data_IF_353085373811
#
_entry.id   IF_353085373811
#
_cell.length_a   1.000
_cell.length_b   1.000
_cell.length_c   1.000
_cell.angle_alpha   90.00
_cell.angle_beta   90.00
_cell.angle_gamma   90.00
#
_symmetry.space_group_name_H-M   'P 1'
#
loop_
_entity.id
_entity.type
_entity.pdbx_description
1 polymer ?
#
# COMPACT_ATOMS: atom_id res chain seq x y z
N UNK A 1 -18.50 -4.99 2.23
CA UNK A 1 -16.73 -5.38 1.90
C UNK A 1 -16.30 -4.69 2.97
N UNK A 2 -15.81 -3.23 2.71
CA UNK A 2 -15.52 -2.29 4.03
C UNK A 2 -15.64 -2.95 5.51
N UNK A 3 -16.63 -2.92 6.14
CA UNK A 3 -17.14 -3.65 7.05
C UNK A 3 -15.97 -5.06 7.41
N UNK A 4 -15.80 -5.26 6.21
CA UNK A 4 -14.71 -7.04 6.50
C UNK A 4 -13.53 -6.49 7.04
N UNK A 5 -13.41 -5.56 5.93
CA UNK A 5 -11.53 -4.91 5.90
C UNK A 5 -11.45 -4.39 7.20
N UNK A 6 -12.38 -3.51 8.11
CA UNK A 6 -11.76 -2.99 9.01
C UNK A 6 -11.68 -3.76 9.90
N UNK A 7 -12.35 -4.80 10.35
CA UNK A 7 -11.63 -6.09 11.32
C UNK A 7 -10.87 -7.11 11.04
N UNK A 8 -10.04 -6.61 9.89
CA UNK A 8 -8.23 -6.97 9.96
C UNK A 8 -7.39 -6.94 11.00
N UNK A 9 -7.35 -5.84 11.22
CA UNK A 9 -6.50 -5.93 12.27
C UNK A 9 -6.57 -5.98 13.80
N UNK A 10 -8.28 -6.47 14.03
CA UNK A 10 -8.39 -7.25 15.24
C UNK A 10 -8.36 -8.53 15.03
N UNK A 11 -8.71 -9.42 14.31
CA UNK A 11 -7.71 -10.63 13.49
C UNK A 11 -6.35 -10.64 13.75
N UNK A 12 -5.62 -9.88 13.44
CA UNK A 12 -4.63 -9.95 13.45
C UNK A 12 -4.15 -10.17 15.21
N UNK A 13 -4.61 -9.05 15.83
CA UNK A 13 -4.28 -9.17 17.32
C UNK A 13 -4.79 -10.58 18.00
N UNK A 14 -5.65 -10.98 17.40
CA UNK A 14 -5.90 -12.46 18.17
C UNK A 14 -5.50 -13.57 17.53
N UNK A 15 -5.00 -13.55 16.65
CA UNK A 15 -4.56 -14.97 14.96
C UNK A 15 -3.10 -14.39 14.14
N UNK A 16 -2.18 -14.67 15.82
CA UNK A 16 -0.84 -14.07 15.11
C UNK A 16 0.29 -15.33 14.27
N UNK A 17 -0.66 -16.36 13.62
CA UNK A 17 0.22 -17.17 12.85
C UNK A 17 0.82 -16.72 11.54
N UNK A 18 1.86 -16.80 11.04
CA UNK A 18 2.50 -16.32 9.98
C UNK A 18 1.72 -16.62 8.18
N UNK A 19 1.33 -17.62 8.67
CA UNK A 19 0.20 -18.23 7.19
C UNK A 19 -1.14 -17.36 7.19
N UNK A 20 -1.58 -16.94 8.25
CA UNK A 20 -3.06 -16.18 8.24
C UNK A 20 -2.68 -15.23 8.10
N UNK A 21 -2.25 -14.12 8.52
CA UNK A 21 -1.35 -12.88 8.23
C UNK A 21 -1.38 -12.64 6.84
N UNK A 22 0.14 -14.11 6.22
CA UNK A 22 0.18 -13.82 4.83
C UNK A 22 -1.25 -13.61 3.57
N UNK A 23 -1.98 -14.21 4.32
CA UNK A 23 -2.93 -15.12 3.54
C UNK A 23 -3.91 -13.80 3.46
N UNK A 24 -3.58 -13.38 4.76
CA UNK A 24 -5.26 -12.37 5.11
C UNK A 24 -4.52 -10.76 4.07
N UNK A 25 -3.16 -10.38 4.54
CA UNK A 25 -2.95 -9.52 3.02
C UNK A 25 -2.62 -9.52 1.96
N UNK A 26 -2.70 -10.76 1.62
CA UNK A 26 -2.81 -10.83 -0.01
C UNK A 26 -4.34 -10.77 -0.46
N UNK A 27 -4.86 -10.95 0.69
CA UNK A 27 -6.58 -10.65 0.43
C UNK A 27 -6.87 -9.15 0.60
N UNK A 28 -6.24 -9.01 1.46
CA UNK A 28 -6.59 -7.11 1.50
C UNK A 28 -5.61 -6.87 -0.05
N UNK A 29 -4.51 -7.19 -0.51
CA UNK A 29 -4.19 -6.39 -2.04
C UNK A 29 -5.19 -7.14 -2.76
N UNK A 30 -6.00 -8.27 -2.86
CA UNK A 30 -6.53 -8.38 -4.18
C UNK A 30 -8.08 -7.41 -3.94
N UNK A 31 -8.25 -6.95 -2.74
CA UNK A 31 -9.17 -6.06 -2.38
C UNK A 31 -8.61 -4.81 -2.82
N UNK A 32 -7.34 -4.44 -2.31
CA UNK A 32 -6.78 -3.10 -2.96
C UNK A 32 -7.26 -3.08 -4.60
N UNK A 33 -6.77 -3.64 -5.22
CA UNK A 33 -6.88 -3.69 -6.40
C UNK A 33 -7.66 -3.79 -7.37
N UNK A 34 -8.76 -4.27 -6.95
CA UNK A 34 -10.47 -4.00 -7.85
C UNK A 34 -10.72 -3.10 -6.91
N UNK A 35 -10.30 -2.20 -6.16
CA UNK A 35 -11.50 -1.47 -5.46
C UNK A 35 -11.27 -0.23 -5.56
N UNK A 36 -12.33 0.70 -5.17
CA UNK A 36 -12.64 1.71 -5.49
C UNK A 36 -11.89 3.04 -4.21
N UNK A 37 -11.81 4.07 -4.27
CA UNK A 37 -10.98 5.44 -3.34
C UNK A 37 -11.33 4.95 -1.76
N UNK A 38 -12.84 4.13 -1.38
CA UNK A 38 -12.77 4.14 -0.55
C UNK A 38 -12.42 2.71 0.47
N UNK A 39 -12.29 1.51 -0.77
CA UNK A 39 -11.56 0.51 -0.31
C UNK A 39 -10.19 0.55 -0.09
N UNK A 40 -9.51 1.55 -1.00
CA UNK A 40 -8.45 1.76 -1.29
C UNK A 40 -7.73 2.54 -0.01
N UNK A 41 -8.81 3.35 0.73
CA UNK A 41 -8.40 4.25 2.01
C UNK A 41 -8.64 2.78 3.18
N UNK A 42 -9.27 2.27 3.22
CA UNK A 42 -9.81 1.09 4.26
C UNK A 42 -8.64 0.26 4.23
N UNK A 43 -8.45 -0.09 3.00
CA UNK A 43 -6.91 -0.89 3.42
C UNK A 43 -5.76 -0.38 3.50
N UNK A 44 -5.68 0.94 3.15
CA UNK A 44 -4.49 1.79 3.67
C UNK A 44 -4.36 2.05 5.44
N UNK A 45 -5.54 2.19 5.85
CA UNK A 45 -5.33 2.40 7.31
C UNK A 45 -5.53 0.59 7.64
N UNK A 46 -5.74 0.07 7.36
CA UNK A 46 -5.53 -1.33 7.68
C UNK A 46 -4.35 -2.03 7.87
N UNK A 47 -3.25 -1.35 6.90
CA UNK A 47 -1.83 -1.67 6.90
C UNK A 47 -0.93 -0.88 7.88
N UNK A 48 -1.52 0.42 7.66
CA UNK A 48 -0.55 1.04 8.92
C UNK A 48 -1.16 1.04 10.01
N UNK A 49 -1.99 0.53 10.89
CA UNK A 49 -2.47 -0.31 11.97
C UNK A 49 -2.00 -1.10 12.37
N UNK A 50 -1.97 -2.34 11.05
CA UNK A 50 -1.10 -3.32 10.85
C UNK A 50 0.69 -2.99 11.43
N UNK A 51 1.01 -2.15 11.05
CA UNK A 51 2.25 -2.12 10.96
C UNK A 51 3.35 -3.51 11.77
N UNK A 52 3.09 -3.59 12.77
CA UNK A 52 4.03 -4.79 13.47
C UNK A 52 4.05 -6.10 12.90
N UNK A 53 2.74 -6.62 12.55
CA UNK A 53 2.33 -7.87 11.47
C UNK A 53 3.13 -7.99 10.29
N UNK A 54 3.51 -7.02 9.47
CA UNK A 54 3.71 -6.72 8.31
C UNK A 54 5.08 -7.70 7.32
N UNK A 55 6.22 -7.82 8.64
CA UNK A 55 7.37 -8.57 8.65
C UNK A 55 6.48 -9.84 8.57
N UNK A 56 5.63 -10.67 8.65
CA UNK A 56 5.19 -11.67 9.22
C UNK A 56 4.53 -12.17 7.83
N UNK A 57 4.37 -11.60 6.60
CA UNK A 57 4.08 -11.34 4.93
C UNK A 57 5.57 -12.48 4.29
N UNK A 58 4.68 -13.59 4.09
CA UNK A 58 6.06 -14.46 3.29
C UNK A 58 5.95 -14.14 1.84
N UNK A 59 4.46 -13.48 1.73
CA UNK A 59 4.86 -13.45 -0.57
C UNK A 59 4.86 -11.72 -0.60
N UNK A 60 5.89 -11.38 -0.13
CA UNK A 60 5.39 -9.71 -0.13
C UNK A 60 6.14 -9.20 -1.65
N UNK A 61 7.15 -10.41 -2.01
CA UNK A 61 6.52 -9.82 -3.75
C UNK A 61 5.14 -9.75 -4.48
N UNK A 62 4.52 -10.68 -4.42
CA UNK A 62 3.23 -10.55 -4.87
C UNK A 62 2.31 -9.40 -4.04
N UNK A 63 2.38 -9.49 -3.37
CA UNK A 63 1.43 -8.60 -2.22
C UNK A 63 2.08 -6.73 -3.17
N UNK A 64 3.30 -6.52 -3.06
CA UNK A 64 3.72 -5.08 -3.59
C UNK A 64 2.84 -5.36 -5.22
N UNK A 65 3.82 -6.44 -5.52
CA UNK A 65 2.64 -6.28 -7.21
C UNK A 65 1.39 -5.74 -7.36
N UNK A 66 0.66 -6.51 -6.53
CA UNK A 66 -0.78 -6.08 -6.70
C UNK A 66 -1.10 -4.91 -6.61
N UNK A 67 -0.73 -4.44 -5.13
CA UNK A 67 -0.76 -2.58 -4.70
C UNK A 67 -0.05 -1.76 -5.66
N UNK A 68 1.23 -2.13 -6.49
CA UNK A 68 1.32 -1.38 -7.37
C UNK A 68 1.02 -1.23 -8.64
N UNK A 69 0.50 -2.38 -9.31
CA UNK A 69 -0.71 -2.39 -10.38
C UNK A 69 -1.92 -1.78 -10.16
N UNK A 70 -2.23 -0.66 -9.03
CA UNK A 70 -3.19 -0.09 -9.41
C UNK A 70 -3.06 1.52 -9.90
N UNK A 71 -1.38 1.81 -9.67
CA UNK A 71 -0.61 3.42 -9.82
C UNK A 71 -1.11 3.21 -11.54
N UNK A 72 -1.04 2.73 -11.81
CA UNK A 72 -1.43 2.45 -13.95
C UNK A 72 -2.04 2.06 -14.63
N UNK A 73 -3.29 1.47 -13.44
CA UNK A 73 -4.21 1.33 -13.88
C UNK A 73 -5.75 1.88 -14.46
N UNK A 74 -6.78 2.39 -15.24
CA UNK A 74 -7.54 2.95 -15.43
C UNK A 74 -8.38 3.59 -14.51
N UNK A 75 -8.09 2.87 -13.15
CA UNK A 75 -8.79 4.33 -11.79
C UNK A 75 -8.15 4.87 -11.36
N UNK A 76 -6.26 4.58 -12.01
CA UNK A 76 -5.25 5.35 -11.63
C UNK A 76 -5.36 6.97 -12.46
N UNK A 77 -6.25 7.17 -13.23
CA UNK A 77 -6.31 8.70 -13.92
C UNK A 77 -6.97 9.28 -12.74
N UNK A 78 -7.52 8.88 -11.85
CA UNK A 78 -7.67 9.54 -10.31
C UNK A 78 -6.54 10.09 -9.44
N UNK A 79 -6.29 11.08 -9.24
CA UNK A 79 -5.40 11.50 -8.46
C UNK A 79 -5.80 10.94 -6.70
N UNK A 80 -6.85 10.98 -6.78
CA UNK A 80 -7.12 10.32 -5.27
C UNK A 80 -6.67 8.93 -5.16
N UNK A 81 -6.84 7.93 -6.28
CA UNK A 81 -6.34 6.37 -6.41
C UNK A 81 -5.37 6.32 -6.04
N UNK A 82 -3.84 7.30 -6.76
CA UNK A 82 -2.75 7.79 -7.10
C UNK A 82 -2.18 7.48 -5.86
N UNK A 83 -2.75 8.69 -4.99
CA UNK A 83 -2.11 9.55 -3.89
C UNK A 83 -2.39 8.10 -2.62
N UNK A 84 -3.44 7.58 -2.86
CA UNK A 84 -3.39 6.70 -1.43
C UNK A 84 -2.66 5.76 -1.83
N UNK A 85 -2.14 4.80 -3.42
CA UNK A 85 -1.13 3.99 -3.41
C UNK A 85 -0.07 4.48 -3.08
N UNK A 86 0.48 5.99 -3.51
CA UNK A 86 1.74 6.42 -2.98
C UNK A 86 1.48 6.40 -1.48
N UNK A 87 0.73 6.32 -0.39
CA UNK A 87 0.56 6.24 0.81
C UNK A 87 0.84 4.60 1.43
N UNK A 88 0.54 3.64 0.27
CA UNK A 88 0.55 2.68 0.79
C UNK A 88 1.71 2.14 0.15
N UNK A 89 2.68 2.72 -0.45
CA UNK A 89 3.69 2.15 -1.00
C UNK A 89 4.83 3.21 0.13
N UNK A 90 4.79 4.02 0.32
CA UNK A 90 5.50 4.83 1.57
C UNK A 90 5.18 4.08 2.94
N UNK A 91 4.02 3.69 3.22
CA UNK A 91 3.91 2.56 4.18
C UNK A 91 4.47 1.23 4.15
N UNK A 92 4.99 0.81 3.27
CA UNK A 92 5.76 -0.45 3.18
C UNK A 92 6.94 -0.86 2.41
N UNK A 93 7.73 0.68 2.77
CA UNK A 93 9.13 1.48 2.54
C UNK A 93 10.10 0.16 2.87
N UNK A 94 10.46 -0.14 4.11
CA UNK A 94 10.83 -1.40 4.18
C UNK A 94 10.75 -2.78 3.65
N UNK A 95 10.05 -2.76 2.90
CA UNK A 95 10.04 -3.82 1.87
C UNK A 95 10.34 -4.16 0.31
N UNK A 96 10.25 -2.58 0.63
CA UNK A 96 10.64 -2.16 -1.28
C UNK A 96 11.76 -1.31 -1.17
N UNK A 97 12.98 -1.45 -0.52
CA UNK A 97 14.14 0.21 -0.97
C UNK A 97 14.61 -0.46 -2.47
N UNK A 98 14.34 -1.46 -2.63
CA UNK A 98 15.36 -1.44 -3.76
C UNK A 98 14.51 -1.64 -5.62
N UNK A 99 12.97 -1.30 -5.39
CA UNK A 99 12.12 -1.23 -6.10
C UNK A 99 12.17 -0.68 -7.09
N UNK A 100 12.98 -0.19 -8.23
CA UNK A 100 13.61 0.80 -9.11
C UNK A 100 11.92 1.46 -9.26
N UNK A 101 10.53 0.60 -10.09
CA UNK A 101 9.66 1.61 -10.69
C UNK A 101 8.86 1.70 -9.54
N UNK A 102 8.89 1.45 -8.21
CA UNK A 102 8.26 2.25 -7.42
C UNK A 102 8.83 3.53 -7.25
N UNK A 103 10.49 3.90 -6.99
CA UNK A 103 11.25 4.93 -7.03
C UNK A 103 10.51 5.58 -7.80
N UNK A 104 10.66 5.28 -9.18
CA UNK A 104 10.08 5.96 -10.68
C UNK A 104 8.95 6.24 -10.58
N UNK A 105 8.12 5.94 -9.77
CA UNK A 105 6.66 6.52 -10.30
C UNK A 105 6.45 7.49 -9.23
N UNK A 106 7.21 7.31 -7.73
CA UNK A 106 6.96 8.45 -6.80
C UNK A 106 7.56 9.23 -7.53
N UNK A 107 8.85 9.40 -8.09
CA UNK A 107 9.34 10.52 -8.59
C UNK A 107 9.03 11.05 -9.45
N UNK A 108 7.84 10.37 -10.07
CA UNK A 108 7.22 11.11 -11.74
C UNK A 108 5.89 11.91 -10.68
N UNK A 109 5.43 10.79 -10.03
CA UNK A 109 4.37 11.95 -8.71
C UNK A 109 4.74 13.13 -8.40
N UNK A 110 5.81 13.48 -8.01
CA UNK A 110 5.94 14.73 -7.61
C UNK A 110 5.98 15.57 -8.65
N UNK A 111 5.65 15.42 -9.96
CA UNK A 111 5.96 16.73 -10.64
C UNK A 111 3.99 16.63 -11.12
N UNK A 112 3.37 15.99 -10.37
CA UNK A 112 2.13 16.04 -10.34
C UNK A 112 1.38 17.50 -10.58
N UNK A 113 0.28 17.66 -10.93
CA UNK A 113 -0.46 18.76 -10.77
C UNK A 113 -1.70 18.80 -9.68
N UNK A 114 -1.61 17.70 -9.11
CA UNK A 114 -2.98 17.72 -8.46
C UNK A 114 -1.94 17.39 -6.87
N UNK A 115 -2.54 18.51 -6.02
CA UNK A 115 -1.95 18.84 -4.72
C UNK A 115 -2.02 17.51 -4.30
N UNK A 116 -2.93 16.82 -4.24
CA UNK A 116 -3.09 15.35 -3.01
C UNK A 116 -2.11 14.43 -3.72
N UNK A 117 -2.28 14.28 -4.86
CA UNK A 117 -1.08 13.27 -5.54
C UNK A 117 0.07 14.07 -5.12
N UNK A 118 0.96 14.99 -4.98
CA UNK A 118 2.14 15.83 -5.07
C UNK A 118 2.40 15.48 -3.65
N UNK A 119 1.83 15.73 -2.08
CA UNK A 119 1.69 15.47 -0.76
C UNK A 119 1.94 14.16 -0.64
N UNK A 120 1.22 12.91 -1.21
CA UNK A 120 1.33 11.41 -0.80
C UNK A 120 2.64 11.22 -1.78
N UNK A 121 2.93 11.93 -2.78
CA UNK A 121 4.43 11.35 -3.45
C UNK A 121 5.55 11.84 -1.90
N UNK A 122 5.18 13.12 -1.80
CA UNK A 122 6.82 13.54 -0.68
C UNK A 122 6.47 12.42 0.57
N UNK A 123 5.26 12.13 1.07
CA UNK A 123 5.45 11.16 2.08
C UNK A 123 6.21 9.96 1.66
N UNK A 124 5.93 9.43 0.31
CA UNK A 124 6.29 8.23 0.09
C UNK A 124 8.05 8.16 -0.37
N UNK A 125 8.17 9.18 -1.05
CA UNK A 125 9.82 9.54 -0.94
C UNK A 125 10.34 9.52 0.19
N UNK A 126 9.67 10.41 1.34
CA UNK A 126 10.78 10.44 2.95
C UNK A 126 10.61 8.96 3.30
N UNK A 127 9.79 7.78 2.87
CA UNK A 127 10.01 6.93 3.66
C UNK A 127 10.75 5.99 2.95
N UNK A 128 11.09 6.45 1.32
CA UNK A 128 11.89 5.39 0.82
C UNK A 128 13.07 5.70 0.99
N UNK A 129 13.44 7.39 1.18
CA UNK A 129 14.82 7.48 1.44
C UNK A 129 15.32 7.33 2.54
N UNK A 130 14.52 6.92 3.63
CA UNK A 130 14.86 6.75 5.01
C UNK A 130 15.21 5.09 4.95
N UNK A 131 15.03 4.59 3.81
CA UNK A 131 15.10 3.15 3.51
C UNK A 131 16.38 2.89 2.35
N UNK A 132 16.63 3.57 1.31
CA UNK A 132 17.41 3.51 0.60
C UNK A 132 19.18 3.93 0.70
N UNK A 133 20.09 3.19 0.74
CA UNK A 133 21.35 3.87 0.84
C UNK A 133 21.88 4.46 -0.03
#
# INVERSE_FOLDING_TARGET
QCEAVVLFPKLFQQYNFPILINSAFLKLADIFRLGNNFLHLCVLKVTQQSKKHLEKILNVGEFVKRVFSVIHSKPSNDPVTRAITLRMLGSLATFIPERKNAHHSVHQSLDSHDNVEVEAAIFASAYLSAQSN
#
